data_IF_780666857233
#
_entry.id   IF_780666857233
#
_cell.length_a   1.000
_cell.length_b   1.000
_cell.length_c   1.000
_cell.angle_alpha   90.00
_cell.angle_beta   90.00
_cell.angle_gamma   90.00
#
_symmetry.space_group_name_H-M   'P 1'
#
loop_
_entity.id
_entity.type
_entity.pdbx_description
1 polymer ?
#
# COMPACT_ATOMS: atom_id res chain seq x y z
N UNK A 1 4.39 -15.47 -17.75
CA UNK A 1 4.40 -16.92 -18.17
C UNK A 1 6.01 -16.83 -18.08
N UNK A 2 6.94 -17.58 -16.85
CA UNK A 2 8.19 -18.15 -16.99
C UNK A 2 9.15 -18.32 -17.78
N UNK A 3 9.99 -18.08 -18.90
CA UNK A 3 10.34 -18.60 -20.16
C UNK A 3 11.27 -19.96 -19.79
N UNK A 4 10.12 -21.12 -20.04
CA UNK A 4 11.01 -22.54 -19.57
C UNK A 4 12.35 -22.72 -20.31
N UNK A 5 13.46 -21.51 -20.51
CA UNK A 5 14.45 -21.71 -20.80
C UNK A 5 15.34 -21.00 -19.76
N UNK A 6 14.49 -20.36 -18.73
CA UNK A 6 15.61 -20.05 -17.79
C UNK A 6 15.60 -20.85 -16.29
N UNK A 7 14.68 -21.54 -16.21
CA UNK A 7 14.17 -22.80 -15.14
C UNK A 7 15.39 -24.17 -15.50
N UNK A 8 15.34 -23.87 -16.34
CA UNK A 8 16.55 -25.01 -16.93
C UNK A 8 17.93 -24.91 -16.59
N UNK A 9 18.30 -23.37 -16.72
CA UNK A 9 19.67 -22.61 -15.55
C UNK A 9 19.71 -23.34 -14.53
N UNK A 10 18.61 -23.19 -13.66
CA UNK A 10 18.46 -23.73 -12.14
C UNK A 10 17.84 -24.84 -11.83
N UNK A 11 18.32 -26.36 -11.68
CA UNK A 11 17.80 -27.63 -11.54
C UNK A 11 17.56 -27.54 -10.03
N UNK A 12 18.26 -27.28 -9.33
CA UNK A 12 17.87 -27.41 -8.24
C UNK A 12 16.84 -26.46 -7.37
N UNK A 13 16.08 -25.55 -8.21
CA UNK A 13 15.57 -24.94 -8.19
C UNK A 13 13.87 -25.56 -9.05
N UNK A 14 14.22 -26.16 -10.14
CA UNK A 14 13.13 -26.63 -10.77
C UNK A 14 12.12 -27.18 -9.98
N UNK A 15 12.81 -28.25 -9.03
CA UNK A 15 12.02 -29.21 -8.03
C UNK A 15 11.44 -28.33 -6.95
N UNK A 16 12.21 -27.05 -6.41
CA UNK A 16 11.25 -26.88 -5.06
C UNK A 16 10.34 -25.62 -6.21
N UNK A 17 10.16 -25.11 -7.26
CA UNK A 17 9.15 -24.61 -8.13
C UNK A 17 7.97 -25.41 -8.41
N UNK A 18 8.46 -26.72 -8.93
CA UNK A 18 7.74 -28.02 -9.31
C UNK A 18 6.78 -28.39 -7.84
N UNK A 19 6.93 -28.04 -6.75
CA UNK A 19 6.46 -28.15 -5.57
C UNK A 19 5.88 -27.27 -5.32
N UNK A 20 5.87 -26.25 -4.97
CA UNK A 20 5.03 -24.78 -5.07
C UNK A 20 4.10 -25.04 -6.05
N UNK A 21 4.33 -25.17 -7.29
CA UNK A 21 3.28 -25.42 -8.32
C UNK A 21 1.80 -26.15 -8.36
N UNK A 22 2.22 -27.53 -7.49
CA UNK A 22 1.55 -28.08 -7.01
C UNK A 22 0.81 -28.40 -5.93
N UNK A 23 1.84 -27.14 -5.05
CA UNK A 23 1.18 -26.99 -3.79
C UNK A 23 -0.04 -25.89 -3.92
N UNK A 24 0.28 -24.66 -4.75
CA UNK A 24 -0.65 -23.67 -5.15
C UNK A 24 -1.62 -24.63 -5.47
N UNK A 25 -1.53 -25.57 -6.85
CA UNK A 25 -2.79 -25.93 -7.52
C UNK A 25 -3.94 -27.31 -6.74
N UNK A 26 -3.06 -27.30 -5.48
CA UNK A 26 -3.66 -28.17 -4.55
C UNK A 26 -4.68 -27.44 -3.70
N UNK A 27 -3.88 -26.36 -3.52
CA UNK A 27 -4.53 -25.22 -2.63
C UNK A 27 -5.73 -24.48 -3.64
N UNK A 28 -5.95 -24.32 -4.69
CA UNK A 28 -6.12 -23.74 -5.49
C UNK A 28 -7.61 -24.40 -5.92
N UNK A 29 -7.50 -26.00 -5.71
CA UNK A 29 -8.69 -26.94 -5.76
C UNK A 29 -9.13 -27.27 -4.42
N UNK A 30 -8.48 -26.99 -3.04
CA UNK A 30 -9.39 -26.53 -1.92
C UNK A 30 -10.07 -25.08 -1.86
N UNK A 31 -9.58 -24.23 -2.94
CA UNK A 31 -10.49 -23.01 -2.38
C UNK A 31 -10.98 -22.40 -3.03
N UNK A 32 -11.03 -23.31 -4.14
CA UNK A 32 -12.67 -23.23 -5.29
C UNK A 32 -13.62 -23.64 -4.49
N UNK A 33 -14.48 -22.80 -4.00
CA UNK A 33 -15.90 -23.25 -3.27
C UNK A 33 -16.50 -23.49 -4.10
N UNK A 34 -17.48 -24.82 -3.72
CA UNK A 34 -18.97 -25.25 -4.49
C UNK A 34 -19.29 -23.41 -4.92
N UNK A 35 -20.03 -24.14 -6.12
CA UNK A 35 -20.69 -23.43 -6.68
C UNK A 35 -21.94 -21.79 -5.81
N UNK A 36 -22.51 -22.41 -4.51
CA UNK A 36 -23.63 -21.87 -3.80
C UNK A 36 -22.51 -20.82 -2.97
N UNK A 37 -21.21 -20.22 -3.13
CA UNK A 37 -21.09 -18.75 -2.31
C UNK A 37 -20.42 -17.63 -3.25
N UNK A 38 -21.16 -17.27 -3.92
CA UNK A 38 -21.25 -15.83 -4.70
C UNK A 38 -19.58 -15.05 -4.05
N UNK A 39 -19.39 -14.79 -3.26
CA UNK A 39 -18.25 -13.46 -2.02
C UNK A 39 -16.69 -14.85 -2.53
N UNK A 40 -16.84 -15.81 -2.67
CA UNK A 40 -15.96 -16.65 -3.10
C UNK A 40 -15.11 -16.21 -4.50
N UNK A 41 -16.63 -16.61 -5.04
CA UNK A 41 -16.08 -16.70 -6.74
C UNK A 41 -15.63 -14.61 -7.17
N UNK A 42 -16.25 -13.84 -6.34
CA UNK A 42 -15.59 -12.63 -6.29
C UNK A 42 -14.39 -12.55 -5.65
N UNK A 43 -13.73 -13.03 -4.55
CA UNK A 43 -12.65 -13.33 -4.10
C UNK A 43 -11.34 -13.87 -5.01
N UNK A 44 -12.35 -14.68 -5.80
CA UNK A 44 -11.15 -15.20 -7.03
C UNK A 44 -10.97 -14.43 -8.09
N UNK A 45 -12.07 -13.30 -8.45
CA UNK A 45 -12.50 -12.87 -9.82
C UNK A 45 -11.20 -11.51 -9.00
N UNK A 46 -11.08 -11.05 -8.22
CA UNK A 46 -10.37 -9.65 -7.61
C UNK A 46 -9.20 -9.86 -7.84
N UNK A 47 -9.01 -11.45 -6.94
CA UNK A 47 -7.37 -12.26 -6.61
C UNK A 47 -6.71 -12.40 -8.16
N UNK A 48 -7.73 -12.81 -8.92
CA UNK A 48 -7.27 -12.93 -10.59
C UNK A 48 -7.37 -11.57 -11.18
N UNK A 49 -7.41 -10.47 -10.95
CA UNK A 49 -7.40 -8.99 -11.85
C UNK A 49 -6.36 -8.54 -10.98
N UNK A 50 -6.19 -8.96 -9.90
CA UNK A 50 -4.94 -8.75 -8.92
C UNK A 50 -3.48 -9.27 -9.09
N UNK A 51 -3.44 -10.31 -10.02
CA UNK A 51 -3.02 -11.64 -10.54
C UNK A 51 -2.89 -12.01 -11.88
N UNK A 52 -3.95 -11.05 -12.70
CA UNK A 52 -3.72 -10.84 -13.84
C UNK A 52 -3.39 -9.89 -14.27
N UNK A 53 -3.72 -8.64 -13.69
CA UNK A 53 -3.50 -6.94 -13.63
C UNK A 53 -1.68 -7.59 -13.09
N UNK A 54 -1.37 -8.38 -11.94
CA UNK A 54 -0.62 -8.96 -10.81
C UNK A 54 0.74 -9.46 -11.63
N UNK A 55 0.39 -10.14 -12.46
CA UNK A 55 1.45 -11.06 -13.05
C UNK A 55 1.81 -10.49 -14.01
N UNK A 56 0.99 -9.35 -14.65
CA UNK A 56 1.19 -8.14 -15.25
C UNK A 56 2.39 -6.85 -14.80
N UNK A 57 1.74 -7.06 -13.34
CA UNK A 57 2.76 -5.95 -12.77
C UNK A 57 4.02 -6.23 -12.11
N UNK A 58 4.12 -7.50 -11.49
CA UNK A 58 5.42 -7.72 -11.23
C UNK A 58 6.41 -8.68 -12.44
N UNK A 59 5.97 -8.50 -13.80
CA UNK A 59 6.99 -9.02 -15.09
C UNK A 59 6.29 -8.27 -16.30
N UNK A 60 5.58 -7.20 -16.32
CA UNK A 60 5.54 -6.02 -17.13
C UNK A 60 6.49 -5.18 -16.07
N UNK A 61 7.54 -4.47 -17.21
CA UNK A 61 8.12 -2.95 -16.89
C UNK A 61 6.50 -1.97 -16.64
N UNK A 62 5.95 -1.74 -16.17
CA UNK A 62 4.72 -0.71 -15.67
C UNK A 62 5.05 0.16 -17.25
N UNK A 63 3.54 0.13 -17.68
CA UNK A 63 3.90 1.21 -18.79
C UNK A 63 4.94 2.67 -18.23
N UNK A 64 5.92 2.44 -19.24
CA UNK A 64 6.89 3.94 -18.94
C UNK A 64 6.20 5.32 -18.10
N UNK A 65 5.03 5.51 -18.22
CA UNK A 65 4.32 6.30 -17.74
C UNK A 65 3.96 6.37 -16.18
N UNK A 66 3.89 5.11 -15.37
CA UNK A 66 3.43 5.26 -14.14
C UNK A 66 4.66 4.85 -13.23
N UNK A 67 6.00 4.43 -13.88
CA UNK A 67 7.05 4.10 -13.15
C UNK A 67 8.01 5.68 -13.50
N UNK A 68 7.84 6.14 -14.06
CA UNK A 68 8.32 7.87 -14.00
C UNK A 68 8.04 8.36 -13.08
N UNK A 69 8.48 9.78 -12.72
CA UNK A 69 8.39 10.51 -11.69
C UNK A 69 6.76 11.12 -11.51
N UNK A 70 6.45 11.02 -10.09
CA UNK A 70 5.31 11.76 -9.88
C UNK A 70 5.90 13.28 -10.29
N UNK A 71 4.79 14.11 -11.09
CA UNK A 71 5.03 15.19 -11.02
C UNK A 71 4.41 16.39 -10.12
N UNK A 72 3.10 15.69 -10.32
CA UNK A 72 2.08 16.54 -9.57
C UNK A 72 1.69 16.60 -8.34
N UNK A 73 0.72 16.72 -7.33
CA UNK A 73 -0.26 16.33 -6.34
C UNK A 73 -1.14 15.56 -6.88
N UNK A 74 -1.96 15.79 -8.33
CA UNK A 74 -2.82 15.07 -8.57
C UNK A 74 -2.54 13.71 -9.12
N UNK A 75 -1.36 13.42 -9.86
CA UNK A 75 -0.85 12.44 -10.42
C UNK A 75 -0.64 11.42 -8.93
N UNK A 76 -0.53 11.92 -8.02
CA UNK A 76 0.65 11.47 -6.37
C UNK A 76 -0.99 10.97 -5.84
N UNK A 77 -2.57 11.39 -6.12
CA UNK A 77 -3.55 11.22 -5.98
C UNK A 77 -4.31 9.96 -6.35
N UNK A 78 -3.46 10.03 -7.75
CA UNK A 78 -4.49 9.51 -8.52
C UNK A 78 -3.87 8.07 -8.62
N UNK A 79 -2.28 8.06 -8.46
CA UNK A 79 -1.78 6.93 -8.33
C UNK A 79 -1.91 6.08 -7.36
N UNK A 80 -2.15 6.65 -5.81
CA UNK A 80 -2.98 6.34 -4.95
C UNK A 80 -4.29 5.77 -4.77
N UNK A 81 -4.64 6.25 -5.71
CA UNK A 81 -6.71 5.60 -5.76
C UNK A 81 -6.09 4.42 -6.56
N UNK A 82 -5.60 4.47 -7.58
CA UNK A 82 -4.97 3.59 -9.26
C UNK A 82 -4.83 2.19 -7.84
N UNK A 83 -3.71 2.17 -7.02
CA UNK A 83 -3.21 0.81 -6.24
C UNK A 83 -3.83 0.47 -5.41
N UNK A 84 -5.13 1.24 -4.48
CA UNK A 84 -5.64 0.46 -3.49
C UNK A 84 -7.25 0.95 -3.73
N UNK A 85 -7.75 1.44 -4.56
CA UNK A 85 -9.12 1.16 -5.10
C UNK A 85 -9.87 0.20 -5.13
N UNK A 86 -8.96 -0.95 -6.17
CA UNK A 86 -9.58 -1.89 -6.34
C UNK A 86 -9.55 -2.96 -5.09
N UNK A 87 -8.48 -2.38 -3.99
CA UNK A 87 -8.34 -3.73 -3.13
C UNK A 87 -9.64 -3.08 -2.09
N UNK A 88 -10.14 -1.80 -1.81
CA UNK A 88 -11.01 -1.21 -0.90
C UNK A 88 -12.60 -1.40 -1.40
N UNK A 89 -12.68 -1.70 -2.73
CA UNK A 89 -13.85 -1.81 -3.62
C UNK A 89 -14.19 -3.39 -3.45
N UNK A 90 -13.01 -4.14 -3.29
CA UNK A 90 -12.67 -5.49 -2.67
C UNK A 90 -13.39 -5.93 -1.89
N UNK A 91 -12.41 -5.42 -0.44
CA UNK A 91 -13.30 -5.66 0.83
C UNK A 91 -14.53 -5.40 1.30
N UNK A 92 -15.15 -4.58 0.24
CA UNK A 92 -16.33 -4.14 0.83
C UNK A 92 -17.41 -4.73 0.01
N UNK A 93 -17.20 -5.34 -0.99
CA UNK A 93 -17.94 -5.81 -1.84
C UNK A 93 -17.99 -7.83 -0.80
N UNK A 94 -16.84 -7.93 -0.27
CA UNK A 94 -17.38 -9.25 0.83
C UNK A 94 -17.85 -8.99 2.32
N UNK A 95 -18.04 -7.65 2.30
CA UNK A 95 -18.27 -7.13 3.82
C UNK A 95 -20.06 -7.23 3.16
N UNK A 96 -20.56 -6.88 2.16
CA UNK A 96 -21.91 -6.59 1.72
C UNK A 96 -22.24 -8.14 1.26
N UNK A 97 -21.72 -9.20 0.82
CA UNK A 97 -21.82 -10.34 0.46
C UNK A 97 -21.79 -11.64 1.61
N UNK A 98 -21.29 -11.04 2.75
CA UNK A 98 -21.56 -11.86 4.24
C UNK A 98 -22.28 -10.93 4.85
N UNK A 99 -23.47 -10.33 4.51
CA UNK A 99 -24.45 -9.39 5.53
C UNK A 99 -23.79 -8.84 6.80
N UNK A 100 -22.64 -8.13 6.71
CA UNK A 100 -22.13 -7.54 7.38
C UNK A 100 -22.22 -5.63 7.55
N UNK A 101 -22.34 -5.65 6.56
CA UNK A 101 -22.18 -3.99 6.06
C UNK A 101 -22.65 -4.09 4.96
N UNK A 102 -23.39 -2.71 4.16
CA UNK A 102 -24.13 -2.41 3.28
C UNK A 102 -23.03 -1.85 2.26
N UNK A 103 -23.16 -2.12 1.16
CA UNK A 103 -21.72 -1.61 0.63
C UNK A 103 -21.81 -0.46 -0.05
N UNK A 104 -20.70 -0.01 0.40
CA UNK A 104 -19.78 1.47 0.70
C UNK A 104 -20.41 2.22 -0.71
N UNK A 105 -20.10 3.88 -0.79
CA UNK A 105 -19.77 3.91 -2.34
C UNK A 105 -18.21 3.99 -2.74
N UNK A 106 -17.96 3.43 -4.02
CA UNK A 106 -16.86 3.66 -4.47
C UNK A 106 -15.33 4.50 -3.60
N UNK A 107 -16.06 6.34 -3.99
CA UNK A 107 -15.05 6.64 -3.33
C UNK A 107 -14.82 6.52 -1.56
N UNK A 108 -15.57 6.40 -0.98
CA UNK A 108 -15.67 5.98 0.23
C UNK A 108 -14.72 4.80 0.94
N UNK A 109 -14.35 3.47 -0.28
CA UNK A 109 -13.70 2.70 0.15
C UNK A 109 -12.81 2.34 -0.43
N UNK A 110 -12.30 4.16 -1.34
CA UNK A 110 -11.02 3.92 -1.55
C UNK A 110 -10.28 5.34 -0.48
N UNK A 111 -10.68 6.08 -0.20
CA UNK A 111 -10.24 7.19 0.72
C UNK A 111 -9.38 6.68 1.82
N UNK A 112 -9.69 5.55 2.09
CA UNK A 112 -8.72 4.71 3.80
C UNK A 112 -7.56 3.82 2.48
N UNK A 113 -7.84 3.49 1.88
CA UNK A 113 -6.94 2.74 0.85
C UNK A 113 -5.69 3.99 0.26
N UNK A 114 -6.22 5.26 -0.02
CA UNK A 114 -4.88 6.38 -0.19
C UNK A 114 -4.25 6.81 0.99
N UNK A 115 -5.44 6.91 1.95
CA UNK A 115 -4.89 7.15 3.32
C UNK A 115 -3.79 6.07 4.10
N UNK A 116 -3.57 5.34 3.92
CA UNK A 116 -2.36 4.23 3.85
C UNK A 116 -1.71 3.91 3.09
N UNK A 117 -1.87 4.05 2.00
CA UNK A 117 -0.75 4.24 0.95
C UNK A 117 -0.02 5.29 0.91
N UNK A 118 0.04 6.45 0.88
CA UNK A 118 0.50 7.82 1.19
C UNK A 118 1.20 7.96 2.98
N UNK A 119 0.50 7.07 3.83
CA UNK A 119 1.65 7.12 5.02
C UNK A 119 2.60 6.01 4.57
N UNK A 120 2.75 4.91 4.24
CA UNK A 120 3.80 4.05 3.59
C UNK A 120 4.67 4.73 2.81
N UNK A 121 4.15 5.32 2.18
CA UNK A 121 5.60 5.99 0.75
C UNK A 121 5.94 7.11 1.78
N UNK A 122 5.61 8.34 2.63
CA UNK A 122 6.16 8.68 3.53
C UNK A 122 7.14 7.87 4.55
N UNK A 123 6.31 7.19 5.03
CA UNK A 123 7.50 6.12 6.19
C UNK A 123 8.79 5.73 5.16
N UNK A 124 8.18 5.21 4.16
CA UNK A 124 8.83 4.21 3.54
C UNK A 124 10.27 5.09 2.12
N UNK A 125 10.24 6.25 2.81
CA UNK A 125 11.40 6.88 1.39
C UNK A 125 12.57 6.46 1.68
N UNK A 126 13.22 6.47 2.47
CA UNK A 126 14.48 5.36 2.72
C UNK A 126 14.41 4.30 2.26
N UNK A 127 13.97 3.43 1.94
CA UNK A 127 13.76 2.00 1.37
C UNK A 127 13.21 2.36 -0.05
N UNK A 128 12.54 3.27 -0.55
CA UNK A 128 12.26 3.70 -1.99
C UNK A 128 13.45 3.83 -2.50
N UNK A 129 13.94 4.84 -2.03
CA UNK A 129 15.32 5.50 -2.78
C UNK A 129 16.52 5.49 -2.65
N UNK A 130 16.59 4.03 -1.88
CA UNK A 130 17.97 2.79 -1.86
C UNK A 130 17.58 2.08 -2.68
N UNK A 131 16.84 1.39 -3.36
CA UNK A 131 16.44 0.43 -4.44
C UNK A 131 17.34 0.66 -5.36
N UNK A 132 17.57 -0.99 -5.59
CA UNK A 132 18.45 -1.10 -6.55
C UNK A 132 18.17 -2.15 -7.93
N UNK A 133 18.21 -1.73 -9.14
CA UNK A 133 19.26 -0.96 -9.80
C UNK A 133 18.70 0.57 -9.49
N UNK A 134 17.18 0.39 -9.43
CA UNK A 134 17.08 2.07 -9.91
C UNK A 134 15.76 2.24 -8.38
N UNK A 135 16.52 3.56 -8.14
CA UNK A 135 15.19 4.16 -6.92
C UNK A 135 13.85 4.45 -7.26
N UNK A 136 13.20 4.48 -6.55
CA UNK A 136 11.58 4.28 -6.28
C UNK A 136 11.31 5.33 -5.95
N UNK A 137 10.31 6.92 -6.89
CA UNK A 137 10.48 7.97 -6.75
C UNK A 137 8.93 7.78 -6.67
N UNK A 138 8.12 8.12 -5.86
CA UNK A 138 6.95 8.79 -5.25
C UNK A 138 6.22 9.58 -4.75
N UNK A 139 7.35 10.56 -4.06
CA UNK A 139 6.73 11.78 -3.57
C UNK A 139 6.82 12.75 -5.03
N UNK A 140 5.79 13.39 -4.89
CA UNK A 140 5.39 14.40 -6.22
C UNK A 140 6.67 15.67 -6.12
N UNK A 141 7.30 15.93 -7.41
CA UNK A 141 7.93 16.84 -7.58
C UNK A 141 7.66 18.06 -7.60
N UNK A 142 6.20 18.38 -7.46
CA UNK A 142 5.85 19.72 -7.32
C UNK A 142 5.96 19.85 -5.70
N UNK A 143 5.93 19.04 -4.82
CA UNK A 143 6.35 19.49 -3.32
C UNK A 143 7.66 19.30 -3.17
N UNK A 144 8.55 18.60 -3.78
CA UNK A 144 10.28 18.07 -3.49
C UNK A 144 10.75 19.09 -4.01
N UNK A 145 10.51 20.04 -5.54
CA UNK A 145 11.11 20.59 -5.90
C UNK A 145 11.43 22.50 -5.28
N UNK A 146 9.97 22.57 -4.25
CA UNK A 146 10.87 23.61 -3.32
C UNK A 146 11.08 23.37 -2.64
N UNK A 147 12.08 22.43 -2.22
CA UNK A 147 13.09 21.93 -1.01
C UNK A 147 14.44 21.78 -1.71
N UNK A 148 14.69 20.38 -3.27
CA UNK A 148 15.47 19.93 -3.36
C UNK A 148 15.42 20.19 -5.12
N UNK A 149 16.99 19.66 -5.57
CA UNK A 149 16.38 19.49 -7.05
C UNK A 149 16.51 18.09 -7.26
N UNK A 150 16.82 17.13 -6.51
CA UNK A 150 16.55 15.97 -7.02
C UNK A 150 16.12 15.24 -5.81
N UNK A 151 15.05 14.22 -5.58
CA UNK A 151 14.03 13.82 -4.50
C UNK A 151 15.54 12.99 -3.39
N UNK A 152 16.16 12.39 -3.95
CA UNK A 152 17.26 11.52 -3.17
C UNK A 152 18.48 12.67 -2.53
N UNK A 153 18.11 13.86 -2.33
CA UNK A 153 19.29 14.88 -1.81
C UNK A 153 18.83 15.22 -0.43
N UNK A 154 17.48 14.62 -0.17
CA UNK A 154 16.68 14.62 0.76
C UNK A 154 17.05 13.84 2.23
N UNK A 155 17.88 12.88 1.76
CA UNK A 155 18.79 12.03 2.37
C UNK A 155 20.08 12.15 3.13
N UNK A 156 20.44 13.50 2.43
CA UNK A 156 22.18 13.91 2.88
C UNK A 156 21.84 14.75 4.10
N UNK A 157 22.98 15.01 5.12
CA UNK A 157 22.66 15.77 6.39
C UNK A 157 22.20 17.22 6.08
N UNK A 158 23.04 17.75 4.78
CA UNK A 158 22.90 19.28 4.52
C UNK A 158 21.79 19.44 4.16
N UNK A 159 20.64 18.81 4.06
CA UNK A 159 19.36 19.05 3.85
C UNK A 159 18.33 18.85 4.95
N UNK A 160 18.89 18.94 5.91
CA UNK A 160 18.05 18.41 7.29
C UNK A 160 17.02 19.10 7.18
N UNK A 161 17.16 20.08 7.53
CA UNK A 161 16.10 21.34 7.45
C UNK A 161 15.12 21.23 6.52
N UNK A 162 15.59 21.70 5.05
CA UNK A 162 14.51 21.69 4.28
C UNK A 162 14.10 19.62 3.97
N UNK A 163 14.47 18.41 4.27
CA UNK A 163 13.59 17.84 4.49
C UNK A 163 12.81 17.22 4.95
N UNK A 164 13.07 18.21 6.58
CA UNK A 164 12.20 17.89 7.60
C UNK A 164 10.85 19.00 7.18
N UNK A 165 11.16 19.95 6.18
CA UNK A 165 9.95 20.79 6.04
C UNK A 165 9.25 20.38 5.10
N UNK A 166 9.59 19.66 3.72
CA UNK A 166 8.99 19.07 2.61
C UNK A 166 8.40 17.58 3.44
N UNK A 167 9.08 16.99 3.97
CA UNK A 167 8.14 15.81 5.02
C UNK A 167 6.79 16.40 5.54
N UNK A 168 6.88 17.55 6.50
CA UNK A 168 5.65 17.94 7.08
C UNK A 168 4.49 18.21 6.21
N UNK A 169 5.15 18.55 4.59
CA UNK A 169 4.13 18.90 3.86
C UNK A 169 3.63 17.92 3.28
N UNK A 170 4.12 17.23 3.16
CA UNK A 170 3.69 15.10 2.86
C UNK A 170 2.86 14.90 3.62
N UNK A 171 2.87 14.95 4.71
CA UNK A 171 2.13 14.10 5.82
C UNK A 171 0.60 14.96 6.19
N UNK A 172 0.99 16.72 6.13
CA UNK A 172 -0.51 17.45 5.84
C UNK A 172 -0.99 16.84 5.03
N UNK A 173 -0.54 16.40 3.85
CA UNK A 173 -1.61 16.06 2.50
C UNK A 173 -2.33 14.76 2.80
N UNK A 174 -1.67 13.97 3.28
CA UNK A 174 -2.09 12.70 4.33
C UNK A 174 -3.41 12.95 5.22
N UNK A 175 -2.88 14.14 6.34
CA UNK A 175 -3.57 14.08 7.13
C UNK A 175 -5.34 14.55 6.71
N UNK A 176 -5.53 14.66 5.45
CA UNK A 176 -6.49 15.42 4.55
C UNK A 176 -7.66 14.23 4.54
N UNK A 177 -7.17 12.69 4.75
CA UNK A 177 -7.57 12.01 4.30
C UNK A 177 -8.39 11.63 5.85
N UNK A 178 -7.42 12.10 6.74
CA UNK A 178 -8.16 11.18 8.20
C UNK A 178 -9.42 11.37 8.34
N UNK A 179 -10.01 12.45 8.47
CA UNK A 179 -11.70 12.89 9.07
C UNK A 179 -12.65 11.90 8.63
N UNK A 180 -12.41 11.79 6.54
CA UNK A 180 -13.26 10.84 5.90
C UNK A 180 -13.02 9.36 6.67
N UNK A 181 -11.89 8.89 6.80
CA UNK A 181 -11.61 7.70 7.36
C UNK A 181 -12.06 7.31 9.18
N UNK A 182 -12.16 8.75 9.45
CA UNK A 182 -12.73 8.24 10.93
C UNK A 182 -14.42 8.76 10.81
N UNK A 183 -14.85 9.27 9.37
CA UNK A 183 -16.63 9.13 9.20
C UNK A 183 -16.83 7.62 9.00
N UNK A 184 -16.32 7.00 8.01
CA UNK A 184 -16.29 6.24 7.35
C UNK A 184 -16.40 5.04 8.51
N UNK A 185 -14.95 5.13 9.34
CA UNK A 185 -14.99 3.82 10.85
C UNK A 185 -16.79 3.63 11.30
N UNK A 186 -16.98 5.03 11.75
CA UNK A 186 -18.27 5.69 12.62
C UNK A 186 -19.05 4.87 12.14
N UNK A 187 -19.32 4.97 10.71
CA UNK A 187 -20.62 4.33 9.96
C UNK A 187 -20.49 2.84 9.92
N UNK A 188 -19.49 1.70 9.82
CA UNK A 188 -19.37 0.90 9.95
C UNK A 188 -20.47 -0.12 11.23
N UNK A 189 -21.27 -1.05 11.07
CA UNK A 189 -22.29 -1.78 11.78
C UNK A 189 -22.19 -2.91 12.81
N UNK A 190 -20.99 -3.60 11.85
CA UNK A 190 -20.45 -4.63 12.07
C UNK A 190 -19.04 -4.59 13.36
N UNK A 191 -18.72 -5.14 14.63
CA UNK A 191 -17.52 -5.28 15.33
C UNK A 191 -16.81 -5.72 14.55
N UNK A 192 -16.50 -7.00 13.87
CA UNK A 192 -15.47 -7.52 13.22
C UNK A 192 -15.33 -6.40 12.28
N UNK A 193 -15.91 -5.93 11.58
CA UNK A 193 -15.69 -5.10 9.95
C UNK A 193 -14.59 -3.91 10.62
N UNK A 194 -15.84 -3.51 11.39
CA UNK A 194 -15.03 -2.30 12.49
C UNK A 194 -13.69 -2.50 12.82
N UNK A 195 -13.25 -3.49 13.62
CA UNK A 195 -11.64 -3.72 13.96
C UNK A 195 -11.14 -4.00 13.00
N UNK A 196 -11.58 -4.95 11.93
CA UNK A 196 -10.38 -4.90 10.72
C UNK A 196 -9.96 -3.54 10.00
N UNK A 197 -11.31 -2.85 9.90
CA UNK A 197 -10.99 -1.62 9.01
C UNK A 197 -10.11 -0.51 9.96
N UNK A 198 -10.69 -0.39 11.51
CA UNK A 198 -9.98 0.36 12.18
C UNK A 198 -8.38 0.19 12.39
N UNK A 199 -7.75 -1.01 12.24
CA UNK A 199 -6.44 -1.25 13.16
C UNK A 199 -5.36 -0.38 12.15
N UNK A 200 -5.63 -0.74 11.02
CA UNK A 200 -4.57 -0.31 10.11
C UNK A 200 -4.22 1.69 9.74
N UNK A 201 -6.06 1.71 9.99
CA UNK A 201 -5.85 3.65 10.08
C UNK A 201 -5.34 3.93 11.37
N UNK A 202 -5.46 3.66 12.50
CA UNK A 202 -5.25 3.96 13.90
C UNK A 202 -3.66 3.89 13.44
N UNK A 203 -2.91 2.95 13.13
CA UNK A 203 -1.63 2.39 13.14
C UNK A 203 -0.82 3.50 11.91
N UNK A 204 -1.71 3.91 10.80
CA UNK A 204 -0.99 4.79 10.19
C UNK A 204 -1.17 6.35 10.60
N UNK A 205 -2.02 6.35 11.41
CA UNK A 205 -1.83 7.93 12.24
C UNK A 205 -0.57 8.00 13.13
N UNK A 206 -0.67 7.12 13.94
CA UNK A 206 0.48 6.76 15.03
C UNK A 206 1.66 6.52 14.51
N UNK A 207 1.73 6.30 12.87
CA UNK A 207 2.90 6.57 11.99
C UNK A 207 3.51 7.72 11.54
N UNK A 208 2.47 8.37 11.00
CA UNK A 208 2.71 10.07 10.70
C UNK A 208 2.72 10.61 11.93
N UNK A 209 2.30 10.29 13.18
CA UNK A 209 3.06 11.26 14.35
C UNK A 209 4.06 10.85 14.84
N UNK A 210 4.87 9.81 14.63
CA UNK A 210 6.25 9.70 14.90
C UNK A 210 7.05 10.01 13.90
N UNK A 211 6.83 10.19 12.16
CA UNK A 211 7.28 10.92 11.32
C UNK A 211 7.20 12.25 11.41
N UNK A 212 6.75 12.67 11.96
CA UNK A 212 6.07 14.38 11.86
C UNK A 212 7.33 15.11 13.00
N UNK A 213 8.32 15.94 11.29
CA UNK A 213 9.04 16.62 11.85
C UNK A 213 10.19 15.72 12.27
N UNK A 214 9.98 14.06 11.63
CA UNK A 214 11.55 13.90 12.53
C UNK A 214 12.01 14.02 10.95
N UNK A 215 13.48 13.57 11.37
CA UNK A 215 14.46 13.63 10.22
C UNK A 215 14.94 12.27 9.97
N UNK A 216 14.56 11.32 10.85
CA UNK A 216 15.33 9.71 10.91
C UNK A 216 14.28 9.07 9.73
N UNK A 217 13.17 9.77 9.43
CA UNK A 217 12.45 8.87 8.08
C UNK A 217 13.69 8.95 6.64
N UNK A 218 14.53 9.85 6.56
CA UNK A 218 15.35 9.74 5.51
C UNK A 218 17.27 9.24 5.69
N UNK A 219 17.24 9.31 6.79
CA UNK A 219 18.48 8.44 7.63
C UNK A 219 18.42 7.31 7.39
N UNK A 220 17.95 6.78 8.79
CA UNK A 220 18.07 4.96 9.22
C UNK A 220 16.08 4.66 9.08
N UNK A 221 15.09 5.65 8.70
CA UNK A 221 13.74 4.70 8.73
C UNK A 221 13.40 4.80 10.07
N UNK A 222 11.88 4.91 9.65
CA UNK A 222 10.87 5.60 11.20
C UNK A 222 9.76 3.79 11.22
N UNK A 223 10.16 3.24 12.47
CA UNK A 223 9.06 1.87 12.25
C UNK A 223 8.82 2.04 13.64
N UNK A 224 7.17 1.69 13.71
CA UNK A 224 6.01 1.58 14.98
C UNK A 224 6.54 0.67 15.60
N UNK A 225 7.24 0.32 17.17
CA UNK A 225 7.18 -0.67 17.46
C UNK A 225 6.18 -1.41 18.21
N UNK A 226 6.14 -2.32 18.31
CA UNK A 226 5.40 -3.42 18.54
C UNK A 226 5.10 -2.97 20.23
N UNK A 227 3.96 -1.78 21.14
CA UNK A 227 4.31 -1.36 22.18
C UNK A 227 4.86 -2.33 23.27
N UNK A 228 5.95 -2.18 24.20
CA UNK A 228 6.33 -2.13 25.78
C UNK A 228 4.60 -2.15 26.04
N UNK A 229 4.27 -2.50 27.06
CA UNK A 229 2.75 -1.90 27.40
C UNK A 229 3.10 -0.76 28.46
N UNK A 230 3.42 0.37 28.18
CA UNK A 230 4.04 2.00 29.18
C UNK A 230 3.06 2.71 28.51
N UNK A 231 2.01 2.46 28.11
CA UNK A 231 0.62 3.35 28.65
C UNK A 231 0.49 4.20 29.73
N UNK A 232 0.85 5.50 29.87
CA UNK A 232 0.81 6.09 31.45
C UNK A 232 -0.70 5.63 31.85
N UNK A 233 -1.30 5.04 32.78
CA UNK A 233 -2.53 4.84 33.77
C UNK A 233 -2.74 6.06 33.89
N UNK A 234 -3.60 6.89 33.11
CA UNK A 234 -4.20 7.92 33.78
C UNK A 234 -5.81 7.51 34.63
#
# INVERSE_FOLDING_TARGET
MVRLREVLKHPDEFHVLLKLKLAVRHAEKQIIPPLDHPHWGFCYTLLNKFTNGGTTLLLQPFEPQLRNVVETMDDYEEYCHYVTGPIGIGMFKIFEASGKQDLAPENLSSIMGVFLQKTNIIRDYLEDISEIPKPRMFWPREVCSKYVNRLEDLKYEENSVKAAQCLNEMITDALKHVEDCLKHMSALKDNGVFRFCAIRPVLAMGTLALCYNNIDVFKTGVKLRPGNKDLPQS
#
